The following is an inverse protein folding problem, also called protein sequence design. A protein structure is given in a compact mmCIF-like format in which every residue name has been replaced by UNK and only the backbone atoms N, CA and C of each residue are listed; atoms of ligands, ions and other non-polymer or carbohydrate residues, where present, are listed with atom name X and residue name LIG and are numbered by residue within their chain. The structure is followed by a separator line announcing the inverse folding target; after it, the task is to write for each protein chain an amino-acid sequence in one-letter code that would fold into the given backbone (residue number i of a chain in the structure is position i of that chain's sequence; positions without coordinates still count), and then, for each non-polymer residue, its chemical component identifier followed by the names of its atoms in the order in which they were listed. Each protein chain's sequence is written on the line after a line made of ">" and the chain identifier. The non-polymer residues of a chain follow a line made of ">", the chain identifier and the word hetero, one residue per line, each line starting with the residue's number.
data_IF_310865672737
#
_entry.id   IF_310865672737
#
_cell.length_a   1.000
_cell.length_b   1.000
_cell.length_c   1.000
_cell.angle_alpha   90.00
_cell.angle_beta   90.00
_cell.angle_gamma   90.00
#
_symmetry.space_group_name_H-M   'P 1'
#
loop_
_entity.id
_entity.type
_entity.pdbx_description
1 polymer ?
#
# COMPACT_ATOMS: atom_id res chain seq x y z
N UNK A 1 6.50 36.53 8.81
CA UNK A 1 7.13 36.70 7.63
C UNK A 1 8.10 35.48 7.56
N UNK A 2 7.93 34.37 7.06
CA UNK A 2 8.94 32.71 7.82
C UNK A 2 10.39 33.15 7.87
N UNK A 3 10.77 32.69 8.49
CA UNK A 3 12.49 32.97 8.74
C UNK A 3 13.21 32.55 7.62
N UNK A 4 14.20 33.25 6.72
CA UNK A 4 14.96 32.17 5.66
C UNK A 4 15.69 31.35 6.05
N UNK A 5 15.57 30.27 5.31
CA UNK A 5 16.40 29.19 5.18
C UNK A 5 17.79 29.47 5.42
N UNK A 6 18.24 28.94 6.43
CA UNK A 6 19.90 28.84 6.57
C UNK A 6 20.51 27.80 6.54
N UNK A 7 21.82 27.49 6.41
CA UNK A 7 22.79 26.38 6.43
C UNK A 7 23.97 26.61 6.71
N UNK A 8 24.66 25.95 7.38
CA UNK A 8 26.04 25.65 8.08
C UNK A 8 26.79 24.63 7.74
N UNK A 9 27.94 24.82 7.35
CA UNK A 9 29.14 23.61 7.06
C UNK A 9 30.00 23.11 7.95
N UNK A 10 29.97 22.00 8.81
CA UNK A 10 30.46 21.09 9.64
C UNK A 10 30.96 20.18 9.06
N UNK A 11 32.19 20.15 9.67
CA UNK A 11 33.03 18.19 9.63
C UNK A 11 32.51 17.38 10.93
N UNK A 12 31.86 16.46 10.28
CA UNK A 12 31.46 15.51 11.49
C UNK A 12 32.65 14.61 11.66
N UNK A 13 32.90 13.75 12.05
CA UNK A 13 33.81 12.14 12.43
C UNK A 13 32.71 11.20 12.16
N UNK A 14 32.72 9.96 11.59
CA UNK A 14 31.88 8.75 11.59
C UNK A 14 31.43 8.41 13.24
N UNK A 15 32.52 8.59 14.34
CA UNK A 15 32.29 8.73 15.83
C UNK A 15 31.46 9.55 16.19
N UNK A 16 31.35 10.74 15.59
CA UNK A 16 30.00 12.04 15.81
C UNK A 16 28.99 11.43 15.73
N UNK A 17 28.52 11.25 14.24
CA UNK A 17 27.59 10.13 13.57
C UNK A 17 27.36 9.31 14.40
N UNK A 18 27.84 8.37 14.50
CA UNK A 18 27.46 7.25 15.32
C UNK A 18 26.89 7.47 16.89
N UNK A 19 27.20 8.28 17.24
CA UNK A 19 27.31 9.04 18.85
C UNK A 19 25.51 9.27 18.48
N UNK A 20 25.86 10.20 17.57
CA UNK A 20 23.82 10.94 17.13
C UNK A 20 23.13 9.73 17.36
N UNK A 21 23.31 8.71 16.54
CA UNK A 21 22.19 7.54 16.12
C UNK A 21 22.15 7.04 17.75
N UNK A 22 22.88 6.68 17.88
CA UNK A 22 23.15 5.94 19.56
C UNK A 22 22.43 6.72 20.78
N UNK A 23 22.46 7.89 20.56
CA UNK A 23 21.79 9.02 21.29
C UNK A 23 20.34 9.23 20.92
N UNK A 24 19.77 8.45 19.53
CA UNK A 24 18.52 9.06 19.42
C UNK A 24 18.23 9.96 18.83
N UNK A 25 19.54 11.22 18.36
CA UNK A 25 19.45 12.43 17.72
C UNK A 25 19.13 12.80 16.78
N UNK A 26 19.57 11.51 15.88
CA UNK A 26 19.62 11.18 14.48
C UNK A 26 18.23 10.70 14.10
N UNK A 27 17.59 11.00 13.32
CA UNK A 27 16.32 10.12 12.39
C UNK A 27 16.64 10.18 11.24
N UNK A 28 17.00 9.03 10.99
CA UNK A 28 17.52 8.42 9.57
C UNK A 28 16.08 8.24 8.15
N UNK A 29 15.02 8.47 8.90
CA UNK A 29 13.45 8.00 8.37
C UNK A 29 12.86 9.16 8.69
N UNK A 30 13.01 10.75 8.36
CA UNK A 30 11.81 11.82 8.35
C UNK A 30 11.19 11.22 7.43
N UNK A 31 9.67 10.96 7.98
CA UNK A 31 8.16 10.78 7.25
C UNK A 31 8.29 11.12 5.88
N UNK A 32 8.95 11.99 5.27
CA UNK A 32 8.92 11.82 3.91
C UNK A 32 10.00 11.29 2.97
N UNK A 33 11.09 10.41 3.65
CA UNK A 33 12.18 9.59 2.89
C UNK A 33 11.90 8.53 2.48
N UNK A 34 12.31 7.81 1.48
CA UNK A 34 12.01 6.65 1.08
C UNK A 34 13.42 5.60 1.87
N UNK A 35 12.90 4.12 2.28
CA UNK A 35 13.82 3.39 2.35
C UNK A 35 14.36 3.23 1.38
N UNK A 36 15.81 2.47 2.13
CA UNK A 36 17.15 1.73 1.20
C UNK A 36 17.08 1.52 0.19
N UNK A 37 17.85 2.26 -0.70
CA UNK A 37 18.06 1.52 -2.50
C UNK A 37 19.46 0.48 -2.57
N UNK A 38 20.21 1.09 -1.62
CA UNK A 38 21.62 0.44 -2.09
C UNK A 38 22.13 -0.91 -2.47
N UNK A 39 22.56 -1.19 -3.67
CA UNK A 39 22.59 -3.09 -3.30
C UNK A 39 23.52 -3.14 -2.47
N UNK A 40 24.06 -4.50 -2.21
CA UNK A 40 25.53 -5.27 -1.30
C UNK A 40 26.89 -4.26 -2.43
N UNK A 41 26.74 -3.96 -3.77
CA UNK A 41 27.84 -3.49 -4.20
C UNK A 41 27.81 -1.86 -3.84
N UNK A 42 26.89 -1.02 -3.68
CA UNK A 42 27.22 -0.32 -3.46
C UNK A 42 28.04 0.62 -2.01
N UNK A 43 27.33 -0.20 -1.33
CA UNK A 43 27.78 -0.28 -0.01
C UNK A 43 28.84 -0.56 0.09
N UNK A 44 29.78 -2.13 -0.30
CA UNK A 44 31.06 -2.33 -0.40
C UNK A 44 31.94 -1.12 -1.06
N UNK A 45 31.82 -0.83 -1.66
CA UNK A 45 33.03 0.41 -2.76
C UNK A 45 32.96 1.61 -1.88
N UNK A 46 31.60 2.15 -1.18
CA UNK A 46 31.42 3.43 -0.20
C UNK A 46 32.30 2.82 1.11
N UNK A 47 32.12 1.79 1.80
CA UNK A 47 32.99 1.47 2.96
C UNK A 47 34.76 1.80 2.51
N UNK A 48 34.87 0.98 1.09
CA UNK A 48 36.01 1.20 0.86
C UNK A 48 36.75 2.15 0.43
N UNK A 49 36.03 3.14 -0.02
CA UNK A 49 36.13 4.98 -0.15
C UNK A 49 36.56 5.69 0.95
N UNK A 50 36.01 5.07 2.37
CA UNK A 50 36.44 5.82 3.41
C UNK A 50 37.55 4.91 3.96
N UNK A 51 37.51 3.92 3.97
CA UNK A 51 39.18 3.09 4.36
C UNK A 51 39.97 3.60 3.61
N UNK A 52 39.81 3.77 2.35
CA UNK A 52 41.34 4.20 1.31
C UNK A 52 41.45 6.07 1.46
N UNK A 53 40.27 6.80 2.38
CA UNK A 53 40.51 7.83 2.90
C UNK A 53 40.07 9.20 1.48
N UNK A 54 39.37 8.65 0.56
CA UNK A 54 39.09 9.57 -0.66
C UNK A 54 37.59 10.46 -0.33
N UNK A 55 37.36 11.32 -0.37
CA UNK A 55 36.54 12.55 -0.65
C UNK A 55 35.06 11.61 -0.79
N UNK A 56 34.12 11.56 0.26
CA UNK A 56 32.66 11.47 -0.11
C UNK A 56 32.17 12.70 -0.21
N UNK A 57 30.67 12.53 -0.72
CA UNK A 57 29.75 13.42 -0.99
C UNK A 57 29.24 13.80 0.46
N UNK A 58 28.96 15.02 0.34
CA UNK A 58 28.46 15.81 1.58
C UNK A 58 26.84 15.36 2.01
N UNK A 59 26.81 15.51 3.83
CA UNK A 59 25.38 14.59 4.23
C UNK A 59 24.98 16.18 4.36
N UNK A 60 23.40 15.89 4.20
CA UNK A 60 22.62 16.98 4.68
C UNK A 60 21.62 16.74 5.35
N UNK A 61 21.74 17.39 7.02
CA UNK A 61 20.68 17.28 7.81
C UNK A 61 19.86 18.53 8.16
N UNK A 62 18.65 18.29 8.52
CA UNK A 62 18.08 19.43 9.28
C UNK A 62 18.11 18.87 10.35
N UNK A 63 17.78 20.16 11.27
CA UNK A 63 17.95 20.06 12.38
C UNK A 63 16.49 20.77 13.33
N UNK A 64 15.97 19.86 14.05
CA UNK A 64 14.29 20.89 14.77
C UNK A 64 14.67 21.07 15.73
N UNK A 65 13.65 21.75 16.17
CA UNK A 65 13.42 22.70 17.79
C UNK A 65 13.32 21.80 18.73
N UNK A 66 13.39 20.50 18.48
CA UNK A 66 13.49 19.25 19.85
C UNK A 66 15.25 18.87 19.40
N UNK A 67 15.97 19.44 18.43
CA UNK A 67 17.50 19.24 18.77
C UNK A 67 17.79 17.99 18.20
N UNK A 68 16.49 17.38 17.15
CA UNK A 68 17.09 16.13 16.54
C UNK A 68 17.41 16.99 15.05
N UNK A 69 18.21 15.64 14.22
CA UNK A 69 18.10 15.98 13.35
C UNK A 69 17.52 14.83 12.70
N UNK A 70 17.39 15.14 11.46
CA UNK A 70 16.63 14.53 10.34
C UNK A 70 17.42 14.85 9.27
N UNK A 71 17.49 13.82 8.55
CA UNK A 71 18.51 13.10 7.48
C UNK A 71 17.69 13.63 5.85
N UNK A 72 18.36 15.12 5.41
CA UNK A 72 17.86 15.04 4.12
C UNK A 72 18.54 14.49 2.81
N UNK A 73 19.80 14.23 3.12
CA UNK A 73 20.41 13.48 2.07
C UNK A 73 21.62 12.68 2.44
N UNK A 74 22.10 11.68 2.01
CA UNK A 74 22.99 10.81 2.93
C UNK A 74 22.44 9.44 4.10
N UNK A 75 21.16 9.54 3.59
CA UNK A 75 20.63 8.48 4.18
C UNK A 75 21.50 6.75 4.21
N UNK A 76 21.26 6.86 2.81
CA UNK A 76 22.15 5.40 2.16
C UNK A 76 23.77 5.41 2.69
N UNK A 77 24.37 6.27 2.54
CA UNK A 77 25.67 6.55 3.44
C UNK A 77 25.83 5.97 4.72
N UNK A 78 25.09 6.89 5.50
CA UNK A 78 24.92 6.97 6.92
C UNK A 78 24.64 5.41 7.35
N UNK A 79 23.61 4.53 6.77
CA UNK A 79 22.87 3.52 7.09
C UNK A 79 24.44 2.40 6.86
N UNK A 80 24.79 2.32 5.63
CA UNK A 80 25.77 1.68 5.15
C UNK A 80 27.14 1.78 6.57
N UNK A 81 27.25 2.82 6.90
CA UNK A 81 28.40 3.15 7.95
C UNK A 81 28.02 2.42 9.44
N UNK A 82 26.70 2.34 9.78
CA UNK A 82 26.06 2.30 10.79
C UNK A 82 25.93 0.40 10.96
N UNK A 83 25.67 -0.16 9.64
CA UNK A 83 25.63 -1.34 9.43
C UNK A 83 26.52 -2.02 9.53
N UNK A 84 28.14 -1.21 8.74
CA UNK A 84 29.74 -1.74 8.82
C UNK A 84 29.54 -1.84 10.53
N UNK A 85 29.77 -1.00 11.05
CA UNK A 85 30.19 -0.78 12.80
C UNK A 85 29.25 -1.26 13.27
N UNK A 86 28.41 -2.17 12.82
CA UNK A 86 27.36 -2.77 14.02
C UNK A 86 26.77 -2.36 15.31
N UNK A 87 26.48 -1.10 14.68
CA UNK A 87 25.70 0.09 15.73
C UNK A 87 24.70 -0.76 16.57
N UNK A 88 23.92 -0.18 17.72
CA UNK A 88 22.93 -0.60 18.55
C UNK A 88 21.61 0.13 17.86
N UNK A 89 20.73 -0.57 17.56
CA UNK A 89 19.25 -0.49 17.11
C UNK A 89 19.12 0.06 15.50
N UNK A 90 20.17 -0.22 14.90
CA UNK A 90 20.08 -0.41 13.48
C UNK A 90 20.44 -1.83 13.03
N UNK A 91 18.88 -1.95 11.66
CA UNK A 91 19.40 -3.67 11.29
C UNK A 91 20.42 -4.44 11.13
N UNK A 92 20.68 -5.24 11.41
CA UNK A 92 22.06 -5.97 11.30
C UNK A 92 21.90 -6.44 10.32
N UNK A 93 23.54 -6.40 9.32
CA UNK A 93 23.44 -7.05 7.57
C UNK A 93 25.14 -7.46 8.54
N UNK A 94 25.51 -8.83 7.42
CA UNK A 94 26.70 -8.42 7.21
C UNK A 94 27.47 -7.90 6.33
N UNK A 95 27.97 -7.21 6.23
CA UNK A 95 28.97 -6.23 5.04
C UNK A 95 30.44 -7.04 5.77
N UNK A 96 30.80 -7.31 4.50
CA UNK A 96 32.21 -7.57 4.55
C UNK A 96 32.84 -6.62 3.28
N UNK A 97 33.61 -5.96 3.22
CA UNK A 97 34.79 -5.24 1.70
C UNK A 97 35.89 -5.91 1.64
N UNK A 98 36.19 -5.68 0.49
CA UNK A 98 37.45 -6.25 -0.29
C UNK A 98 38.48 -5.02 0.33
N UNK A 99 39.50 -5.53 0.58
CA UNK A 99 40.37 -4.69 1.60
C UNK A 99 41.72 -5.19 1.36
N UNK A 100 42.88 -4.19 1.17
CA UNK A 100 44.19 -4.37 1.78
C UNK A 100 45.04 -4.05 2.82
N UNK A 101 45.11 -4.42 3.69
CA UNK A 101 46.02 -3.95 4.90
C UNK A 101 47.45 -3.78 4.37
N UNK A 102 47.97 -2.73 5.09
CA UNK A 102 49.77 -2.34 4.80
C UNK A 102 50.31 -3.03 4.95
N UNK A 103 50.23 -4.04 5.94
CA UNK A 103 50.85 -5.29 5.76
C UNK A 103 50.90 -6.87 4.81
N UNK A 104 50.05 -6.42 4.41
CA UNK A 104 49.50 -7.28 3.21
C UNK A 104 49.81 -7.18 1.80
N UNK A 105 50.26 -8.14 0.86
CA UNK A 105 50.04 -8.00 -0.61
C UNK A 105 48.82 -8.32 -1.13
N UNK A 106 47.89 -9.13 -0.83
CA UNK A 106 46.94 -9.21 -1.40
C UNK A 106 45.10 -8.85 -0.57
N UNK A 107 44.14 -7.97 -1.10
CA UNK A 107 43.09 -7.84 -0.93
C UNK A 107 42.51 -9.31 -0.15
N UNK A 108 42.01 -9.10 1.22
CA UNK A 108 40.80 -9.81 1.51
C UNK A 108 39.30 -9.48 2.27
N UNK A 109 38.62 -9.88 2.08
CA UNK A 109 37.07 -9.51 2.89
C UNK A 109 37.48 -9.44 4.36
N UNK A 110 36.87 -8.21 4.52
CA UNK A 110 37.16 -7.74 6.11
C UNK A 110 36.00 -7.38 6.65
N UNK A 111 35.11 -7.94 7.66
CA UNK A 111 34.24 -7.38 8.21
C UNK A 111 34.47 -6.34 8.91
N UNK A 112 33.79 -5.97 10.11
CA UNK A 112 34.22 -4.86 11.56
C UNK A 112 34.72 -5.32 12.46
N UNK A 113 34.75 -6.92 12.66
CA UNK A 113 35.70 -7.46 13.98
C UNK A 113 37.07 -8.11 13.50
N UNK A 114 37.30 -8.40 12.36
CA UNK A 114 38.40 -7.90 11.37
C UNK A 114 39.20 -7.42 11.06
N UNK A 115 38.16 -5.98 10.73
CA UNK A 115 38.99 -4.46 10.74
C UNK A 115 39.43 -3.91 12.09
N UNK A 116 38.47 -4.70 13.54
CA UNK A 116 39.04 -4.03 14.03
C UNK A 116 40.06 -4.68 14.96
N UNK A 117 40.31 -5.83 14.88
CA UNK A 117 41.61 -6.70 15.48
C UNK A 117 43.14 -5.97 14.23
N UNK A 118 42.81 -5.74 13.23
CA UNK A 118 43.74 -5.54 12.58
C UNK A 118 43.92 -3.88 12.52
N UNK A 119 43.57 -3.44 13.80
CA UNK A 119 43.84 -1.88 14.36
C UNK A 119 43.24 -0.70 13.15
N UNK A 120 42.72 -0.92 12.44
CA UNK A 120 42.08 0.02 11.45
C UNK A 120 40.53 0.54 11.57
N UNK A 121 40.22 0.06 12.58
CA UNK A 121 38.87 0.82 13.34
C UNK A 121 38.48 1.74 13.81
N UNK A 122 40.10 2.74 14.39
CA UNK A 122 40.29 3.75 14.74
C UNK A 122 40.45 5.09 13.55
N UNK A 123 40.96 4.55 12.81
CA UNK A 123 40.76 5.45 11.17
C UNK A 123 39.47 5.46 10.50
N UNK A 124 39.04 4.51 10.54
CA UNK A 124 37.48 4.48 10.18
C UNK A 124 36.51 5.46 10.82
N UNK A 125 36.83 5.26 11.98
CA UNK A 125 35.65 6.15 13.15
C UNK A 125 36.12 7.69 13.12
N UNK A 126 37.39 7.88 12.81
CA UNK A 126 38.08 9.37 12.93
C UNK A 126 37.78 10.23 11.55
N UNK A 127 37.51 9.16 10.25
CA UNK A 127 37.33 9.38 9.12
C UNK A 127 35.90 10.93 9.04
N UNK A 128 36.69 12.04 8.37
CA UNK A 128 35.83 13.30 8.69
C UNK A 128 34.85 13.25 7.63
N UNK A 129 33.84 13.57 7.41
CA UNK A 129 32.54 13.81 6.37
C UNK A 129 32.01 15.14 6.69
N UNK A 130 31.96 15.95 5.36
CA UNK A 130 31.42 17.12 5.15
C UNK A 130 29.64 16.88 5.61
N UNK A 131 29.48 18.11 6.38
CA UNK A 131 27.85 17.69 6.80
C UNK A 131 27.43 19.10 6.73
N UNK A 132 26.29 19.44 5.74
CA UNK A 132 25.35 20.53 5.24
C UNK A 132 24.39 20.69 6.46
N UNK A 133 24.37 21.33 7.90
CA UNK A 133 23.36 21.52 8.65
C UNK A 133 22.38 22.69 8.43
N UNK A 134 21.32 22.58 7.85
CA UNK A 134 20.13 23.29 7.89
C UNK A 134 19.08 23.34 8.64
N UNK A 135 18.70 24.64 8.44
CA UNK A 135 17.47 25.33 9.47
C UNK A 135 16.78 26.35 9.18
N UNK A 136 15.26 26.21 9.54
CA UNK A 136 14.36 26.77 8.93
C UNK A 136 13.00 26.31 8.66
N UNK A 137 12.13 26.81 8.10
CA UNK A 137 10.79 26.26 8.10
C UNK A 137 10.39 24.89 7.43
N UNK A 138 9.77 24.03 8.04
CA UNK A 138 10.07 22.56 7.35
C UNK A 138 9.14 22.91 5.80
N UNK A 139 8.10 23.45 5.44
CA UNK A 139 7.90 23.70 3.95
C UNK A 139 9.32 23.79 3.43
N UNK A 140 10.27 24.64 3.45
CA UNK A 140 11.30 24.63 3.07
C UNK A 140 12.52 24.08 3.08
N UNK A 141 12.71 23.36 4.02
CA UNK A 141 13.10 22.31 4.46
C UNK A 141 13.25 20.76 3.58
N UNK A 142 11.63 20.75 3.26
CA UNK A 142 10.79 19.84 2.35
C UNK A 142 11.52 19.78 0.78
N UNK A 143 11.21 21.46 0.09
CA UNK A 143 11.26 22.10 -0.92
C UNK A 143 12.98 21.79 -1.52
N UNK A 144 13.90 22.00 -0.24
CA UNK A 144 15.10 21.97 -0.54
C UNK A 144 15.73 20.58 -0.81
N UNK A 145 14.63 19.41 0.37
CA UNK A 145 14.91 17.49 0.33
C UNK A 145 14.97 17.66 -1.22
N UNK A 146 13.62 18.02 -2.14
CA UNK A 146 13.21 17.59 -3.50
C UNK A 146 14.52 17.94 -4.45
N UNK A 147 14.82 19.52 -4.50
CA UNK A 147 16.10 19.79 -5.21
C UNK A 147 17.00 18.92 -5.02
N UNK A 148 17.72 18.78 -3.66
CA UNK A 148 19.05 17.84 -3.72
C UNK A 148 18.96 16.63 -4.06
N UNK A 149 17.88 16.19 -4.06
CA UNK A 149 17.23 14.63 -4.91
C UNK A 149 17.13 14.72 -6.04
N UNK A 150 16.86 15.85 -7.17
CA UNK A 150 16.57 16.11 -8.41
C UNK A 150 18.19 15.66 -9.04
N UNK A 151 19.39 16.35 -8.59
CA UNK A 151 20.62 15.79 -9.11
C UNK A 151 20.99 14.76 -9.43
N UNK A 152 20.32 13.15 -8.82
CA UNK A 152 20.86 12.30 -8.02
C UNK A 152 20.09 11.17 -9.10
N UNK A 153 19.47 9.99 -8.46
CA UNK A 153 18.51 9.42 -8.90
C UNK A 153 17.12 10.10 -8.45
N UNK A 154 16.61 10.55 -9.64
CA UNK A 154 15.30 11.57 -9.33
C UNK A 154 14.25 10.98 -8.63
N UNK A 155 13.63 12.10 -7.58
CA UNK A 155 12.42 11.60 -7.25
C UNK A 155 11.50 11.01 -7.93
N UNK A 156 10.48 10.12 -7.78
CA UNK A 156 9.58 9.81 -8.52
C UNK A 156 8.46 10.81 -7.75
N UNK A 157 6.90 11.00 -8.55
CA UNK A 157 6.27 11.98 -8.63
C UNK A 157 5.61 11.43 -6.99
N UNK A 158 5.11 10.18 -6.71
CA UNK A 158 4.95 9.62 -5.49
C UNK A 158 5.80 10.25 -4.39
N UNK A 159 6.88 10.57 -4.36
CA UNK A 159 8.26 10.38 -3.78
C UNK A 159 8.13 11.77 -2.96
N UNK A 160 8.32 13.08 -4.51
CA UNK A 160 7.85 14.25 -4.07
C UNK A 160 6.59 14.53 -3.74
N UNK A 161 5.30 14.04 -3.76
CA UNK A 161 4.01 14.35 -3.54
C UNK A 161 4.10 13.60 -1.67
N UNK A 162 4.67 12.58 -1.49
CA UNK A 162 4.56 12.55 -0.14
C UNK A 162 5.74 12.97 0.61
N UNK A 163 6.61 13.66 0.05
CA UNK A 163 7.70 14.84 1.16
C UNK A 163 6.88 16.46 1.03
N UNK A 164 6.09 16.92 -0.07
CA UNK A 164 5.27 18.56 0.04
C UNK A 164 4.07 18.06 1.04
N UNK A 165 3.19 16.94 0.91
CA UNK A 165 2.36 16.81 1.71
C UNK A 165 2.67 15.76 3.01
N UNK A 166 3.37 15.60 3.30
CA UNK A 166 3.37 14.73 4.28
C UNK A 166 2.50 14.37 5.74
N UNK A 167 2.16 16.14 6.08
CA UNK A 167 1.26 16.46 7.28
C UNK A 167 0.20 16.59 7.05
N UNK A 168 -0.59 16.10 5.42
CA UNK A 168 -1.76 16.64 5.10
C UNK A 168 -2.61 15.19 5.32
N UNK A 169 -3.63 15.20 5.82
CA UNK A 169 -4.50 13.87 6.83
C UNK A 169 -4.76 13.25 5.51
N UNK A 170 -4.84 13.46 4.23
CA UNK A 170 -5.15 12.65 3.18
C UNK A 170 -3.89 11.61 3.18
N UNK A 171 -2.68 12.24 2.89
CA UNK A 171 -1.45 11.67 2.73
C UNK A 171 -1.09 11.14 3.72
N UNK A 172 -1.41 11.32 5.26
CA UNK A 172 -1.45 10.21 6.36
C UNK A 172 -2.45 8.75 6.26
N UNK A 173 -3.67 9.20 5.92
CA UNK A 173 -4.32 7.97 5.94
C UNK A 173 -3.91 7.23 4.55
N UNK A 174 -3.57 7.41 3.51
CA UNK A 174 -2.67 7.10 2.16
C UNK A 174 -1.76 5.82 2.53
N UNK A 175 -0.74 6.62 3.53
CA UNK A 175 0.24 6.09 3.66
C UNK A 175 0.04 4.84 5.02
N UNK A 176 -0.72 5.17 5.70
CA UNK A 176 -1.94 4.31 6.86
C UNK A 176 -1.99 2.77 6.23
N UNK A 177 -2.98 3.07 4.98
CA UNK A 177 -3.73 2.06 4.41
C UNK A 177 -3.05 1.10 3.53
N UNK A 178 -1.88 1.93 3.00
CA UNK A 178 -0.32 1.21 1.93
C UNK A 178 0.28 0.49 3.62
N UNK A 179 0.54 1.00 4.02
CA UNK A 179 1.25 -0.10 5.39
C UNK A 179 0.44 -1.44 5.55
N UNK A 180 -1.21 -0.92 5.84
CA UNK A 180 -1.97 -1.80 6.08
C UNK A 180 -2.32 -3.01 5.49
N UNK A 181 -2.21 -2.74 3.89
CA UNK A 181 -2.20 -4.17 2.97
C UNK A 181 -1.43 -3.94 2.37
N UNK A 182 0.24 -3.67 2.36
CA UNK A 182 1.62 -4.03 1.97
C UNK A 182 1.14 -5.04 1.37
N UNK A 183 1.57 -5.87 2.55
CA UNK A 183 1.45 -7.38 2.30
C UNK A 183 1.00 -8.20 1.50
N UNK A 184 -0.18 -7.98 1.37
CA UNK A 184 -1.38 -8.27 0.55
C UNK A 184 -0.72 -7.67 -1.38
N UNK A 185 -0.65 -6.13 -1.53
CA UNK A 185 -0.09 -6.00 -2.73
C UNK A 185 1.19 -6.74 -3.58
N UNK A 186 2.35 -7.24 -2.01
CA UNK A 186 3.06 -7.74 -2.47
C UNK A 186 2.73 -9.27 -2.77
N UNK A 187 2.27 -10.16 -2.17
CA UNK A 187 1.74 -11.23 -2.63
C UNK A 187 0.74 -11.34 -3.24
N UNK A 188 -0.03 -11.02 -3.76
CA UNK A 188 -0.49 -10.56 -4.98
C UNK A 188 -0.14 -9.75 -6.18
N UNK A 189 1.45 -9.38 -6.10
CA UNK A 189 2.45 -8.98 -7.03
C UNK A 189 1.89 -8.02 -7.57
N UNK A 190 0.91 -6.96 -7.27
CA UNK A 190 0.36 -6.01 -7.44
C UNK A 190 1.14 -4.91 -7.22
N UNK A 191 2.12 -4.79 -6.45
CA UNK A 191 3.68 -4.41 -6.55
C UNK A 191 4.83 -4.62 -5.98
N UNK A 192 6.35 -4.55 -6.61
CA UNK A 192 7.39 -5.79 -5.95
C UNK A 192 7.38 -4.62 -4.56
N UNK A 193 8.40 -5.32 -4.18
CA UNK A 193 9.18 -4.89 -3.02
C UNK A 193 10.35 -3.38 -3.20
N UNK A 194 10.94 -3.45 -4.61
CA UNK A 194 11.49 -2.47 -5.09
C UNK A 194 10.03 -1.16 -5.53
N UNK A 195 9.37 -1.43 -6.07
CA UNK A 195 7.67 -0.53 -6.13
C UNK A 195 8.01 0.04 -4.71
N UNK A 196 7.70 -0.73 -3.95
CA UNK A 196 7.56 -0.20 -2.33
C UNK A 196 8.38 0.75 -1.89
N UNK A 197 9.75 0.74 -1.96
CA UNK A 197 10.73 1.50 -1.29
C UNK A 197 10.52 3.23 -2.16
N UNK A 198 9.91 3.21 -3.44
CA UNK A 198 9.72 4.06 -4.48
C UNK A 198 8.22 4.52 -3.91
N UNK A 199 7.37 4.23 -2.86
CA UNK A 199 6.43 4.58 -3.01
C UNK A 199 5.09 4.41 -3.66
N UNK A 200 5.25 3.52 -4.43
CA UNK A 200 4.12 3.31 -5.69
C UNK A 200 3.12 2.32 -4.85
N UNK A 201 2.97 1.92 -3.62
CA UNK A 201 2.19 1.57 -2.94
C UNK A 201 1.29 2.49 -2.22
N UNK A 202 1.85 3.38 -1.82
CA UNK A 202 1.25 4.80 -1.55
C UNK A 202 0.55 5.66 -2.66
N UNK A 203 1.45 5.49 -3.96
CA UNK A 203 0.82 6.04 -5.05
C UNK A 203 -0.81 5.48 -5.35
N UNK A 204 -0.56 3.98 -5.35
CA UNK A 204 -2.13 3.67 -5.70
C UNK A 204 -2.61 3.83 -4.68
N UNK A 205 -2.96 3.74 -3.50
CA UNK A 205 -3.56 4.16 -2.57
C UNK A 205 -3.99 5.81 -2.35
N UNK A 206 -3.30 6.33 -2.82
CA UNK A 206 -3.92 7.93 -3.13
C UNK A 206 -4.75 8.09 -4.07
N UNK A 207 -4.59 7.12 -5.37
CA UNK A 207 -5.44 7.64 -6.50
C UNK A 207 -6.77 6.68 -6.34
N UNK A 208 -7.05 5.75 -5.50
CA UNK A 208 -7.75 4.85 -5.23
C UNK A 208 -8.74 5.85 -4.19
N UNK A 209 -7.96 6.35 -3.45
CA UNK A 209 -8.90 7.04 -2.47
C UNK A 209 -9.50 8.91 -2.90
N UNK A 210 -8.61 9.42 -3.86
CA UNK A 210 -8.96 10.28 -4.80
C UNK A 210 -10.37 9.99 -5.60
N UNK A 211 -10.33 8.87 -6.02
CA UNK A 211 -11.43 8.45 -7.02
C UNK A 211 -12.59 8.25 -5.93
N UNK A 212 -12.49 7.53 -4.41
CA UNK A 212 -13.30 7.96 -3.79
C UNK A 212 -13.87 9.04 -3.33
N UNK A 213 -12.87 9.53 -3.41
CA UNK A 213 -13.34 11.57 -3.00
C UNK A 213 -14.61 11.91 -3.57
N UNK A 214 -13.90 11.82 -5.39
CA UNK A 214 -14.73 11.83 -6.61
C UNK A 214 -15.90 11.18 -6.84
N UNK A 215 -16.46 10.15 -6.00
CA UNK A 215 -17.23 9.03 -6.33
C UNK A 215 -17.17 8.50 -7.18
N UNK A 216 -16.12 8.11 -8.02
CA UNK A 216 -15.73 7.36 -9.13
C UNK A 216 -14.90 7.68 -9.93
N UNK A 217 -14.67 7.10 -11.35
CA UNK A 217 -13.25 7.26 -11.75
C UNK A 217 -12.64 8.44 -11.81
N UNK A 218 -11.11 8.61 -12.11
CA UNK A 218 -10.47 10.07 -12.21
C UNK A 218 -9.72 9.91 -13.11
N UNK A 219 -9.35 11.67 -13.87
CA UNK A 219 -8.01 11.43 -14.48
C UNK A 219 -6.86 11.40 -13.22
N UNK A 220 -6.20 10.56 -13.57
CA UNK A 220 -5.00 10.55 -12.04
C UNK A 220 -4.73 11.90 -11.83
N UNK A 221 -3.47 12.71 -12.45
CA UNK A 221 -2.98 13.63 -12.15
C UNK A 221 -3.57 14.70 -11.13
N UNK A 222 -4.18 15.56 -11.89
CA UNK A 222 -5.44 16.40 -11.10
C UNK A 222 -6.12 15.96 -10.16
N UNK A 223 -6.62 14.80 -10.09
CA UNK A 223 -7.49 14.74 -9.36
C UNK A 223 -6.72 14.41 -8.05
N UNK A 224 -5.85 13.79 -8.04
CA UNK A 224 -4.98 13.36 -6.48
C UNK A 224 -4.56 14.64 -6.19
N UNK A 225 -4.31 15.74 -6.77
CA UNK A 225 -3.09 16.95 -6.28
C UNK A 225 -4.67 17.41 -5.77
N UNK A 226 -5.93 17.23 -6.15
CA UNK A 226 -6.43 18.24 -6.14
C UNK A 226 -6.85 17.89 -4.60
N UNK A 227 -6.90 16.31 -4.50
CA UNK A 227 -8.08 15.58 -3.28
C UNK A 227 -6.57 15.90 -1.84
N UNK A 228 -5.64 16.41 -2.32
CA UNK A 228 -4.50 16.49 -1.29
C UNK A 228 -4.38 18.19 -1.27
N UNK A 229 -4.68 18.86 -1.55
CA UNK A 229 -4.57 20.27 -1.56
C UNK A 229 -6.29 20.56 -0.50
N UNK A 230 -7.24 19.43 -0.10
CA UNK A 230 -8.21 19.24 0.34
C UNK A 230 -9.25 19.61 0.00
N UNK A 231 -9.46 19.85 -1.38
CA UNK A 231 -11.11 19.96 -2.53
C UNK A 231 -11.46 18.35 -2.15
N UNK A 232 -13.02 18.70 -1.70
CA UNK A 232 -13.80 17.71 -0.89
C UNK A 232 -13.54 16.81 0.43
N UNK A 233 -11.97 17.45 0.92
CA UNK A 233 -12.04 16.52 1.87
C UNK A 233 -11.67 17.22 3.24
N UNK A 234 -12.74 16.94 4.16
CA UNK A 234 -13.07 17.23 5.54
C UNK A 234 -12.65 16.04 6.32
N UNK A 235 -12.99 15.93 7.46
CA UNK A 235 -12.83 14.60 8.56
C UNK A 235 -13.70 13.81 8.56
N UNK A 236 -14.94 13.83 7.89
CA UNK A 236 -15.82 12.95 7.35
C UNK A 236 -15.96 12.37 6.09
N UNK A 237 -15.11 13.02 5.31
CA UNK A 237 -14.82 12.41 4.15
C UNK A 237 -14.07 11.53 4.35
N UNK A 238 -12.52 12.00 5.16
CA UNK A 238 -11.89 10.95 5.51
C UNK A 238 -11.94 9.94 5.66
N UNK A 239 -13.34 9.59 6.75
CA UNK A 239 -14.08 8.67 7.39
C UNK A 239 -14.21 7.43 6.80
N UNK A 240 -15.13 8.12 5.96
CA UNK A 240 -15.86 7.64 4.54
C UNK A 240 -15.14 6.52 3.98
N UNK A 241 -14.28 7.98 2.90
CA UNK A 241 -13.72 6.95 2.38
C UNK A 241 -12.56 5.78 2.20
N UNK A 242 -12.10 5.71 3.81
CA UNK A 242 -10.95 4.98 4.55
C UNK A 242 -11.84 3.84 5.18
N UNK A 243 -13.40 3.70 5.46
CA UNK A 243 -14.62 2.66 5.76
C UNK A 243 -14.76 2.28 4.09
N UNK A 244 -14.88 2.89 3.04
CA UNK A 244 -14.87 1.90 1.56
C UNK A 244 -13.93 1.50 0.82
N UNK A 245 -12.62 1.73 1.26
CA UNK A 245 -11.42 1.94 0.53
C UNK A 245 -11.29 0.05 1.51
N UNK A 246 -11.33 0.01 2.73
CA UNK A 246 -11.35 -0.81 3.39
C UNK A 246 -12.21 -2.26 2.85
N UNK A 247 -13.29 -2.03 3.24
CA UNK A 247 -14.70 -2.92 2.03
C UNK A 247 -14.63 -3.52 1.29
N UNK A 248 -13.86 -2.26 0.15
CA UNK A 248 -13.71 -2.85 -1.00
C UNK A 248 -12.34 -3.78 -1.50
N UNK A 249 -11.56 -3.50 -0.37
CA UNK A 249 -9.82 -4.03 -0.14
C UNK A 249 -10.68 -5.98 0.14
N UNK A 250 -11.09 -5.28 1.30
CA UNK A 250 -12.02 -6.76 1.82
C UNK A 250 -12.16 -7.82 0.91
N UNK A 251 -13.50 -7.24 0.31
CA UNK A 251 -13.83 -7.76 -0.74
C UNK A 251 -13.29 -8.46 -1.89
N UNK A 252 -12.40 -7.58 -2.66
CA UNK A 252 -11.30 -8.27 -3.57
C UNK A 252 -10.62 -9.28 -2.95
N UNK A 253 -10.01 -9.06 -2.05
CA UNK A 253 -9.04 -10.44 -1.61
C UNK A 253 -10.08 -11.51 -1.29
N UNK A 254 -11.01 -11.80 -0.58
CA UNK A 254 -12.27 -12.71 -0.38
C UNK A 254 -12.22 -13.18 -1.93
N UNK A 255 -12.88 -12.42 -2.80
CA UNK A 255 -13.59 -12.53 -4.19
C UNK A 255 -12.30 -13.52 -5.15
N UNK A 256 -11.11 -12.57 -5.48
CA UNK A 256 -10.09 -12.86 -6.18
C UNK A 256 -8.82 -13.49 -5.12
N UNK A 257 -8.82 -14.67 -4.69
CA UNK A 257 -7.55 -14.75 -3.85
C UNK A 257 -6.45 -15.47 -4.44
N UNK A 258 -6.61 -15.29 -6.03
CA UNK A 258 -5.59 -15.86 -6.69
C UNK A 258 -5.42 -14.62 -8.20
N UNK A 259 -5.34 -13.33 -7.63
CA UNK A 259 -5.30 -12.59 -8.37
C UNK A 259 -4.03 -12.20 -9.05
N UNK A 260 -3.03 -12.18 -8.66
CA UNK A 260 -1.50 -12.78 -8.82
C UNK A 260 -1.45 -13.61 -10.31
N UNK A 261 -2.56 -14.76 -10.66
CA UNK A 261 -2.30 -15.59 -11.38
C UNK A 261 -2.99 -14.78 -13.04
N UNK A 262 -3.68 -13.50 -12.70
CA UNK A 262 -4.64 -13.05 -13.66
C UNK A 262 -3.40 -11.49 -14.33
N UNK A 263 -4.00 -10.59 -15.24
CA UNK A 263 -3.69 -9.70 -15.60
C UNK A 263 -3.79 -8.41 -14.33
N UNK A 264 -4.26 -8.86 -13.47
CA UNK A 264 -5.08 -7.66 -12.37
C UNK A 264 -4.45 -7.56 -11.48
N UNK A 265 -2.94 -7.84 -11.57
CA UNK A 265 -1.84 -7.47 -10.51
C UNK A 265 -1.21 -6.71 -10.95
N UNK A 266 -1.43 -5.83 -12.71
CA UNK A 266 -0.74 -4.68 -13.10
C UNK A 266 -2.00 -3.68 -12.49
N UNK A 267 -1.03 -2.58 -11.79
CA UNK A 267 -1.58 -1.58 -11.07
C UNK A 267 -2.60 -0.81 -12.08
N UNK A 268 -2.49 -0.94 -12.87
CA UNK A 268 -4.16 0.06 -14.08
C UNK A 268 -5.29 -0.79 -13.93
N UNK A 269 -4.43 -2.00 -14.09
CA UNK A 269 -5.77 -2.81 -14.37
C UNK A 269 -6.71 -3.65 -12.86
N UNK A 270 -5.46 -3.55 -12.15
CA UNK A 270 -6.05 -3.54 -10.14
C UNK A 270 -6.76 -2.37 -10.04
N UNK A 271 -6.66 -1.31 -10.58
CA UNK A 271 -7.21 0.13 -10.00
C UNK A 271 -8.88 -0.10 -10.87
N UNK A 272 -8.81 -0.33 -11.84
CA UNK A 272 -10.23 -0.57 -13.10
C UNK A 272 -10.88 -1.48 -12.00
N UNK A 273 -9.90 -3.01 -11.55
CA UNK A 273 -11.51 -3.85 -10.63
C UNK A 273 -11.35 -3.34 -9.69
N UNK A 274 -10.53 -2.46 -8.82
CA UNK A 274 -11.40 -1.81 -7.45
C UNK A 274 -12.28 -1.19 -7.62
N UNK A 275 -12.21 -0.09 -8.75
CA UNK A 275 -13.38 0.61 -8.38
C UNK A 275 -14.96 0.40 -9.02
N UNK A 276 -14.31 -1.18 -10.38
CA UNK A 276 -15.63 -1.98 -10.59
C UNK A 276 -16.54 -2.43 -9.32
N UNK A 277 -15.33 -2.75 -8.43
CA UNK A 277 -16.12 -3.49 -7.08
C UNK A 277 -16.65 -2.52 -6.14
N UNK A 278 -16.19 -1.58 -5.97
CA UNK A 278 -16.97 -0.28 -5.13
C UNK A 278 -17.53 0.34 -5.60
N UNK A 279 -17.69 0.22 -7.17
CA UNK A 279 -19.23 0.61 -7.74
C UNK A 279 -20.69 0.14 -7.52
N UNK A 280 -20.16 -1.39 -8.06
CA UNK A 280 -21.23 -2.41 -7.31
C UNK A 280 -21.69 -2.60 -6.16
N UNK A 281 -20.86 -2.18 -5.11
CA UNK A 281 -20.89 -2.21 -3.65
C UNK A 281 -21.82 -0.84 -2.94
N UNK A 282 -21.44 0.11 -3.83
CA UNK A 282 -22.27 1.48 -3.43
C UNK A 282 -23.59 1.10 -4.16
N UNK A 283 -24.01 0.63 -5.01
CA UNK A 283 -24.77 0.06 -5.86
C UNK A 283 -25.94 -1.07 -4.70
N UNK A 284 -25.39 -0.85 -3.77
CA UNK A 284 -25.78 -2.08 -3.00
C UNK A 284 -25.77 -3.05 -3.45
N UNK A 285 -25.21 -4.03 -4.34
CA UNK A 285 -25.19 -5.10 -5.20
C UNK A 285 -23.65 -5.89 -4.36
N UNK A 286 -23.95 -7.07 -4.12
CA UNK A 286 -22.92 -8.10 -3.25
C UNK A 286 -22.79 -9.35 -4.37
N UNK A 287 -21.40 -9.63 -4.26
CA UNK A 287 -21.14 -11.25 -4.21
C UNK A 287 -21.41 -11.62 -2.93
N UNK A 288 -22.26 -12.83 -3.22
CA UNK A 288 -22.90 -13.07 -1.76
C UNK A 288 -22.39 -14.93 -1.06
N UNK A 289 -21.43 -15.72 -2.21
CA UNK A 289 -21.50 -16.44 -1.69
C UNK A 289 -19.88 -17.23 -2.19
N UNK A 290 -19.41 -18.41 -1.64
CA UNK A 290 -18.17 -18.44 -2.16
C UNK A 290 -18.22 -19.60 -3.51
N UNK A 291 -19.60 -19.92 -3.98
CA UNK A 291 -19.53 -20.15 -5.41
C UNK A 291 -19.82 -19.12 -6.30
N UNK A 292 -20.18 -18.11 -6.23
CA UNK A 292 -20.37 -16.98 -6.87
C UNK A 292 -18.82 -16.70 -6.87
N UNK A 293 -18.05 -16.15 -5.98
CA UNK A 293 -16.66 -15.59 -5.79
C UNK A 293 -15.73 -16.72 -6.76
N UNK A 294 -15.71 -18.44 -6.55
CA UNK A 294 -15.37 -18.80 -7.50
C UNK A 294 -15.29 -18.55 -9.02
N UNK A 295 -16.79 -18.83 -9.27
CA UNK A 295 -17.31 -17.85 -11.08
C UNK A 295 -16.97 -16.78 -11.11
N UNK A 296 -16.66 -15.98 -10.20
CA UNK A 296 -15.88 -14.71 -10.57
C UNK A 296 -14.52 -14.59 -10.69
N UNK A 297 -13.55 -15.64 -10.05
CA UNK A 297 -12.29 -15.93 -9.96
C UNK A 297 -12.48 -16.24 -11.72
N UNK A 298 -12.85 -17.43 -11.83
CA UNK A 298 -12.44 -18.10 -13.49
C UNK A 298 -13.27 -17.13 -13.97
N UNK A 299 -14.06 -16.07 -14.06
CA UNK A 299 -14.60 -15.53 -15.28
C UNK A 299 -13.10 -14.67 -15.80
N UNK A 300 -12.70 -13.84 -14.07
CA UNK A 300 -11.51 -13.05 -14.51
C UNK A 300 -10.18 -13.50 -15.10
N UNK A 301 -10.10 -14.96 -14.65
CA UNK A 301 -9.10 -15.73 -15.10
C UNK A 301 -8.86 -16.16 -16.84
N UNK A 302 -9.99 -16.45 -16.74
CA UNK A 302 -10.26 -16.62 -18.83
C UNK A 302 -10.63 -15.31 -19.24
N UNK A 303 -11.01 -14.06 -18.95
CA UNK A 303 -10.88 -13.29 -19.31
C UNK A 303 -8.88 -12.28 -19.78
N UNK A 304 -8.34 -12.74 -18.80
CA UNK A 304 -7.05 -12.42 -18.70
C UNK A 304 -6.51 -13.20 -19.67
N UNK A 305 -6.78 -14.58 -20.16
CA UNK A 305 -6.24 -15.07 -20.61
C UNK A 305 -6.31 -14.53 -22.13
N UNK A 306 -7.27 -14.48 -22.34
CA UNK A 306 -7.86 -13.95 -23.98
C UNK A 306 -7.27 -12.82 -24.10
N UNK A 307 -7.00 -11.82 -23.35
CA UNK A 307 -6.80 -10.33 -23.51
C UNK A 307 -5.01 -10.63 -23.88
N UNK A 308 -4.09 -11.83 -23.27
CA UNK A 308 -2.96 -12.26 -23.40
C UNK A 308 -2.71 -12.87 -24.64
N UNK A 309 -3.80 -13.46 -25.05
CA UNK A 309 -3.60 -14.44 -26.35
C UNK A 309 -3.88 -13.42 -27.81
N UNK A 310 -4.65 -12.63 -27.59
CA UNK A 310 -4.61 -11.30 -28.32
C UNK A 310 -3.24 -10.67 -28.55
N UNK A 311 -3.33 -10.14 -27.14
CA UNK A 311 -1.48 -9.94 -27.27
C UNK A 311 0.07 -10.30 -27.86
N UNK A 312 0.05 -11.74 -27.74
CA UNK A 312 0.85 -12.62 -28.24
C UNK A 312 0.66 -13.06 -29.75
N UNK A 313 -0.34 -13.19 -30.26
CA UNK A 313 -0.60 -12.89 -31.86
C UNK A 313 -0.39 -11.54 -32.50
N UNK A 314 -0.78 -10.45 -31.93
CA UNK A 314 -0.30 -9.04 -32.56
C UNK A 314 1.14 -8.86 -32.28
N UNK A 315 2.06 -9.35 -31.50
CA UNK A 315 3.11 -9.49 -31.56
C UNK A 315 3.21 -10.82 -33.12
N UNK A 316 3.03 -11.75 -32.94
CA UNK A 316 3.21 -12.32 -34.36
C UNK A 316 2.55 -11.74 -35.57
N UNK A 317 2.19 -10.55 -35.56
CA UNK A 317 1.75 -10.16 -37.41
C UNK A 317 0.08 -11.07 -37.46
N UNK A 318 -0.36 -11.67 -36.75
CA UNK A 318 -1.64 -12.74 -37.11
C UNK A 318 -2.96 -11.41 -36.81
N UNK A 319 -3.61 -12.05 -37.96
CA UNK A 319 -4.45 -10.83 -38.26
C UNK A 319 -5.53 -11.49 -37.03
N UNK A 320 -6.97 -10.50 -36.48
CA UNK A 320 -7.91 -10.07 -35.69
C UNK A 320 -9.05 -10.83 -35.84
N UNK A 321 -9.70 -11.89 -35.13
CA UNK A 321 -10.64 -12.78 -35.06
C UNK A 321 -11.49 -11.52 -34.82
N UNK A 322 -13.05 -12.22 -35.22
CA UNK A 322 -14.31 -11.20 -34.70
C UNK A 322 -14.74 -11.73 -33.42
N UNK A 323 -14.66 -12.65 -33.13
CA UNK A 323 -14.94 -12.80 -31.55
C UNK A 323 -13.88 -12.74 -30.82
N UNK A 324 -12.85 -11.54 -31.30
CA UNK A 324 -11.88 -11.01 -30.19
C UNK A 324 -12.14 -8.91 -30.06
N UNK A 325 -13.25 -8.95 -30.32
CA UNK A 325 -13.27 -7.07 -30.31
C UNK A 325 -13.12 -6.55 -29.19
N UNK A 326 -13.31 -7.63 -28.35
CA UNK A 326 -13.65 -7.37 -26.50
C UNK A 326 -12.24 -7.34 -25.77
N UNK A 327 -11.38 -8.08 -26.24
CA UNK A 327 -10.13 -8.31 -25.94
C UNK A 327 -9.15 -7.40 -26.56
N UNK A 328 -9.28 -6.86 -27.90
CA UNK A 328 -8.44 -6.05 -28.22
C UNK A 328 -9.21 -4.69 -27.98
N UNK A 329 -10.41 -4.23 -27.71
CA UNK A 329 -10.74 -3.35 -26.75
C UNK A 329 -10.25 -2.82 -25.75
N UNK A 330 -10.10 -4.07 -24.64
CA UNK A 330 -9.51 -3.72 -23.55
C UNK A 330 -7.66 -3.89 -24.14
N UNK A 331 -7.31 -4.24 -24.33
CA UNK A 331 -5.50 -4.41 -24.35
C UNK A 331 -5.24 -2.87 -24.74
N UNK A 332 -5.86 -2.69 -25.79
CA UNK A 332 -5.46 -1.28 -26.43
C UNK A 332 -6.07 0.38 -25.25
N UNK A 333 -7.15 -0.16 -23.99
CA UNK A 333 -7.11 0.84 -22.90
C UNK A 333 -6.17 0.62 -22.14
N UNK A 334 -4.99 -0.74 -22.02
CA UNK A 334 -4.29 -0.79 -21.00
C UNK A 334 -2.94 -0.20 -21.45
N UNK A 335 -2.40 -0.03 -23.00
CA UNK A 335 -1.20 -0.09 -24.18
C UNK A 335 -1.10 1.67 -24.18
N UNK A 336 -2.37 2.18 -24.31
CA UNK A 336 -1.96 3.67 -24.87
C UNK A 336 -3.44 4.41 -23.85
N UNK A 337 -2.61 5.59 -23.01
CA UNK A 337 -3.29 6.45 -22.30
C UNK A 337 -3.39 5.99 -21.41
N UNK A 338 -3.05 4.96 -20.41
CA UNK A 338 -3.62 4.40 -19.27
C UNK A 338 -4.33 4.51 -18.10
N UNK A 339 -4.01 6.12 -17.81
CA UNK A 339 -4.31 6.85 -16.80
C UNK A 339 -5.80 8.15 -17.17
N UNK A 340 -5.92 7.91 -18.43
CA UNK A 340 -6.57 8.43 -19.07
C UNK A 340 -8.17 8.45 -18.79
N UNK A 341 -9.42 8.86 -18.26
CA UNK A 341 -10.50 8.96 -17.85
C UNK A 341 -11.09 7.82 -18.79
N UNK A 342 -11.46 8.46 -20.18
CA UNK A 342 -11.36 7.68 -20.86
C UNK A 342 -11.17 5.84 -21.59
N UNK A 343 -10.41 5.51 -21.41
CA UNK A 343 -9.11 4.75 -21.21
C UNK A 343 -9.67 3.69 -20.08
N UNK A 344 -9.78 5.00 -18.49
CA UNK A 344 -10.53 3.74 -16.94
C UNK A 344 -11.93 3.20 -17.69
N UNK A 345 -12.60 4.20 -18.17
CA UNK A 345 -14.10 3.78 -18.36
C UNK A 345 -14.57 2.83 -19.49
N UNK A 346 -13.43 2.34 -20.35
CA UNK A 346 -13.59 1.54 -21.05
C UNK A 346 -13.46 0.40 -20.46
N UNK A 347 -12.38 0.30 -19.68
CA UNK A 347 -12.13 -0.86 -18.60
C UNK A 347 -13.09 -1.08 -17.56
N UNK A 348 -13.70 0.22 -17.16
CA UNK A 348 -14.96 -0.54 -16.44
C UNK A 348 -15.86 -0.98 -16.98
N UNK A 349 -16.13 -0.91 -18.14
CA UNK A 349 -17.41 -1.00 -19.19
C UNK A 349 -16.94 -2.99 -19.05
N UNK A 350 -16.15 -2.99 -19.53
CA UNK A 350 -15.48 -4.46 -19.58
C UNK A 350 -15.75 -5.11 -18.82
N UNK A 351 -14.81 -4.70 -17.80
CA UNK A 351 -14.98 -5.61 -16.25
C UNK A 351 -16.49 -5.78 -15.48
N UNK A 352 -17.15 -4.92 -15.65
CA UNK A 352 -18.69 -4.76 -14.96
C UNK A 352 -19.51 -5.62 -15.85
N UNK A 353 -19.14 -5.76 -17.21
CA UNK A 353 -20.10 -6.86 -18.09
C UNK A 353 -19.55 -8.44 -18.11
N UNK A 354 -18.47 -8.08 -17.52
CA UNK A 354 -17.92 -9.81 -17.01
C UNK A 354 -18.96 -10.68 -15.71
N UNK A 355 -18.81 -9.15 -14.96
CA UNK A 355 -19.50 -9.84 -13.34
C UNK A 355 -21.38 -9.85 -13.68
N UNK A 356 -21.54 -8.91 -14.70
CA UNK A 356 -23.13 -8.79 -14.98
C UNK A 356 -24.10 -9.97 -14.17
N UNK A 357 -24.90 -10.28 -13.68
CA UNK A 357 -25.75 -11.04 -13.24
C UNK A 357 -24.93 -12.13 -11.96
N UNK A 358 -23.77 -11.14 -11.75
CA UNK A 358 -23.43 -12.40 -10.39
C UNK A 358 -23.18 -11.84 -9.13
N UNK A 359 -23.60 -10.16 -9.17
CA UNK A 359 -24.18 -9.80 -7.72
C UNK A 359 -25.59 -9.35 -8.03
N UNK A 360 -25.67 -9.95 -6.23
CA UNK A 360 -27.28 -9.84 -6.06
C UNK A 360 -27.18 -8.06 -5.48
N UNK A 361 -28.61 -7.81 -5.57
CA UNK A 361 -29.43 -6.89 -4.90
C UNK A 361 -29.10 -6.90 -3.47
N UNK A 362 -28.18 -6.13 -2.74
CA UNK A 362 -28.70 -6.08 -1.14
C UNK A 362 -30.50 -5.87 -0.62
N UNK A 363 -31.00 -6.53 -0.01
CA UNK A 363 -32.19 -6.07 0.83
C UNK A 363 -31.80 -4.94 1.02
N UNK A 364 -33.05 -3.95 1.61
CA UNK A 364 -32.79 -2.68 1.98
C UNK A 364 -33.09 -3.05 3.37
N UNK A 365 -33.85 -3.74 3.84
CA UNK A 365 -33.94 -4.16 5.21
C UNK A 365 -33.51 -5.25 5.90
N UNK A 366 -32.66 -4.72 6.41
CA UNK A 366 -31.92 -5.56 7.33
C UNK A 366 -32.26 -6.27 8.88
N UNK A 367 -33.48 -5.82 9.03
CA UNK A 367 -34.20 -6.00 10.25
C UNK A 367 -35.41 -6.90 10.24
N UNK A 368 -35.58 -7.93 10.29
CA UNK A 368 -37.50 -8.20 10.54
C UNK A 368 -37.75 -7.38 11.18
N UNK A 369 -39.14 -7.03 10.69
CA UNK A 369 -40.42 -6.40 11.28
C UNK A 369 -40.98 -7.09 12.14
N UNK A 370 -41.29 -6.06 13.13
CA UNK A 370 -42.44 -6.50 14.53
C UNK A 370 -43.62 -7.80 13.63
N UNK A 371 -44.53 -7.02 12.71
CA UNK A 371 -45.02 -8.37 11.73
C UNK A 371 -44.05 -9.38 11.45
N UNK A 372 -43.36 -9.36 11.03
CA UNK A 372 -42.21 -10.50 10.51
C UNK A 372 -42.17 -11.24 11.59
N UNK A 373 -41.72 -11.03 12.46
CA UNK A 373 -41.72 -11.61 14.08
C UNK A 373 -42.86 -12.29 14.49
N UNK A 374 -43.76 -11.48 14.62
CA UNK A 374 -45.03 -12.50 15.19
C UNK A 374 -45.45 -13.43 14.25
N UNK A 375 -45.21 -13.39 12.56
CA UNK A 375 -46.10 -14.18 11.22
C UNK A 375 -44.56 -15.58 11.65
N UNK A 376 -43.43 -15.49 11.75
CA UNK A 376 -42.70 -16.68 11.95
C UNK A 376 -42.57 -17.29 13.11
N UNK A 377 -42.98 -16.50 14.13
CA UNK A 377 -43.38 -16.97 15.82
C UNK A 377 -44.97 -18.04 15.48
N UNK A 378 -45.88 -17.66 14.98
CA UNK A 378 -47.03 -17.88 14.93
C UNK A 378 -47.49 -19.32 13.65
N UNK A 379 -46.55 -18.92 12.62
CA UNK A 379 -45.96 -20.47 12.17
C UNK A 379 -45.28 -21.33 12.33
N UNK A 380 -44.68 -21.44 13.55
CA UNK A 380 -44.53 -22.41 13.81
C UNK A 380 -44.90 -23.66 14.70
N UNK A 381 -45.19 -24.44 14.76
CA UNK A 381 -45.96 -25.41 15.59
C UNK A 381 -45.27 -26.06 16.49
N UNK A 382 -44.19 -25.95 17.14
CA UNK A 382 -43.28 -25.52 18.06
C UNK A 382 -42.03 -24.64 17.64
N UNK A 383 -42.31 -23.42 18.80
CA UNK A 383 -41.05 -23.06 18.98
C UNK A 383 -39.89 -23.12 19.86
N UNK A 384 -38.90 -23.90 18.90
CA UNK A 384 -37.49 -24.15 19.13
C UNK A 384 -36.59 -23.48 18.53
N UNK A 385 -35.05 -23.25 19.17
CA UNK A 385 -33.96 -22.80 18.27
C UNK A 385 -33.75 -24.06 16.96
N UNK A 386 -33.98 -23.22 15.89
CA UNK A 386 -33.68 -24.10 14.66
C UNK A 386 -32.08 -24.47 14.55
N UNK A 387 -31.38 -24.13 15.81
CA UNK A 387 -29.50 -24.80 15.71
C UNK A 387 -29.90 -26.06 16.15
N UNK A 388 -29.22 -27.19 15.22
CA UNK A 388 -29.82 -28.48 15.16
C UNK A 388 -29.02 -28.85 16.73
N UNK A 389 -28.10 -28.33 16.96
CA UNK A 389 -26.85 -28.84 18.27
C UNK A 389 -27.53 -27.74 19.19
N UNK A 390 -28.90 -27.21 19.00
CA UNK A 390 -29.71 -26.75 20.24
C UNK A 390 -30.69 -27.10 21.02
N UNK A 391 -32.04 -26.70 19.94
CA UNK A 391 -33.04 -27.25 20.15
C UNK A 391 -33.75 -26.70 21.14
N UNK A 392 -33.13 -25.64 22.00
CA UNK A 392 -33.79 -25.20 22.99
C UNK A 392 -35.50 -24.59 22.58
N UNK A 393 -36.15 -24.90 23.94
CA UNK A 393 -37.66 -23.99 23.49
C UNK A 393 -37.33 -22.69 23.76
N UNK A 394 -37.78 -21.98 23.49
CA UNK A 394 -37.87 -20.44 23.03
C UNK A 394 -39.45 -19.99 23.58
N UNK A 395 -39.69 -19.04 24.54
CA UNK A 395 -40.60 -17.97 24.90
C UNK A 395 -40.63 -16.42 24.65
N UNK A 396 -41.84 -16.10 24.10
CA UNK A 396 -41.83 -15.21 23.26
C UNK A 396 -41.17 -13.74 24.38
N UNK A 397 -40.11 -12.91 23.31
CA UNK A 397 -39.42 -12.34 23.78
C UNK A 397 -38.04 -12.84 24.00
N UNK A 398 -37.69 -13.76 24.14
CA UNK A 398 -36.31 -14.12 24.62
C UNK A 398 -35.81 -14.71 23.28
N UNK A 399 -36.32 -14.41 21.92
CA UNK A 399 -35.82 -15.37 21.10
C UNK A 399 -35.27 -14.08 19.75
N UNK A 400 -34.55 -14.04 18.60
CA UNK A 400 -34.38 -13.64 17.96
C UNK A 400 -34.71 -14.18 16.46
N UNK A 401 -35.24 -13.15 15.61
CA UNK A 401 -35.37 -13.85 14.11
C UNK A 401 -33.99 -13.67 13.45
N UNK A 402 -33.42 -14.42 12.65
CA UNK A 402 -31.82 -14.23 12.05
C UNK A 402 -31.99 -14.99 10.88
N UNK A 403 -31.50 -14.14 9.66
CA UNK A 403 -31.08 -14.83 8.39
C UNK A 403 -30.94 -16.25 8.12
N UNK A 404 -31.78 -17.37 7.51
CA UNK A 404 -30.89 -18.43 7.29
C UNK A 404 -29.74 -18.16 6.40
N UNK A 405 -29.87 -17.40 5.25
CA UNK A 405 -28.96 -16.69 4.58
C UNK A 405 -28.63 -15.66 4.85
N UNK A 406 -27.11 -15.68 5.56
CA UNK A 406 -26.84 -14.28 6.04
C UNK A 406 -27.40 -12.79 4.83
N UNK A 407 -27.64 -11.42 6.33
CA UNK A 407 -28.19 -10.65 5.01
C UNK A 407 -26.48 -10.54 4.60
N UNK A 408 -25.43 -9.83 5.10
CA UNK A 408 -24.08 -9.54 4.22
C UNK A 408 -23.72 -10.57 3.13
N UNK A 409 -24.51 -11.62 3.25
CA UNK A 409 -24.26 -12.16 1.82
C UNK A 409 -25.52 -12.41 0.53
N UNK A 410 -26.33 -11.14 0.52
CA UNK A 410 -27.62 -11.11 0.03
C UNK A 410 -28.65 -12.16 0.53
N UNK A 411 -28.76 -12.35 1.61
CA UNK A 411 -29.34 -12.52 1.91
C UNK A 411 -30.95 -11.93 2.32
N UNK A 412 -32.44 -12.55 2.11
CA UNK A 412 -33.18 -11.23 2.12
C UNK A 412 -34.00 -11.35 2.96
N UNK A 413 -34.73 -10.23 3.65
CA UNK A 413 -35.73 -10.31 4.62
C UNK A 413 -37.04 -10.27 4.74
N UNK A 414 -36.82 -11.64 4.24
CA UNK A 414 -38.41 -12.60 4.08
C UNK A 414 -38.38 -13.50 4.99
N UNK A 415 -39.89 -14.00 4.91
CA UNK A 415 -40.04 -15.23 5.86
C UNK A 415 -39.48 -16.46 5.73
N UNK A 416 -39.41 -16.59 4.09
CA UNK A 416 -38.56 -18.08 3.61
C UNK A 416 -36.87 -18.09 4.14
N UNK A 417 -36.50 -16.95 4.13
CA UNK A 417 -35.11 -16.46 4.86
C UNK A 417 -35.12 -16.36 6.04
N UNK A 418 -36.29 -16.72 6.92
CA UNK A 418 -36.23 -16.01 8.49
C UNK A 418 -35.93 -17.70 9.29
N UNK A 419 -35.46 -17.22 10.64
CA UNK A 419 -35.26 -18.66 11.12
C UNK A 419 -35.21 -18.30 12.81
N UNK A 420 -36.19 -19.04 13.93
CA UNK A 420 -35.46 -18.96 15.07
C UNK A 420 -34.84 -19.46 15.54
N UNK A 421 -33.95 -18.02 16.51
CA UNK A 421 -33.18 -18.67 17.39
C UNK A 421 -33.04 -17.93 18.30
N UNK A 422 -32.30 -18.61 19.77
CA UNK A 422 -32.05 -18.09 20.45
C UNK A 422 -30.85 -17.11 20.97
N UNK A 423 -30.92 -16.54 22.21
CA UNK A 423 -29.98 -15.24 22.18
C UNK A 423 -28.30 -16.02 21.78
N UNK A 424 -28.11 -16.50 22.16
CA UNK A 424 -26.89 -17.29 22.35
C UNK A 424 -26.16 -18.20 20.68
N UNK A 425 -27.25 -18.74 20.06
CA UNK A 425 -27.37 -19.55 18.86
C UNK A 425 -27.39 -18.13 17.87
N UNK A 426 -27.63 -17.14 18.37
CA UNK A 426 -27.69 -16.06 16.85
C UNK A 426 -26.24 -15.30 17.23
N UNK A 427 -26.17 -14.92 18.17
CA UNK A 427 -24.56 -14.53 18.64
C UNK A 427 -23.66 -15.42 18.22
N UNK A 428 -23.28 -16.42 18.55
CA UNK A 428 -22.48 -17.88 18.10
C UNK A 428 -22.67 -17.62 16.65
N UNK A 429 -23.70 -17.52 15.62
CA UNK A 429 -23.76 -17.70 14.41
C UNK A 429 -23.12 -16.49 13.73
N UNK A 430 -22.86 -15.10 14.02
CA UNK A 430 -22.42 -13.87 13.42
C UNK A 430 -23.12 -13.87 11.68
N UNK A 431 -22.20 -13.67 10.96
CA UNK A 431 -22.49 -13.83 10.06
C UNK A 431 -22.15 -14.93 8.85
N UNK A 432 -22.38 -15.71 9.29
CA UNK A 432 -21.89 -17.07 8.59
C UNK A 432 -23.19 -17.46 8.18
#
# INVERSE_FOLDING_TARGET
>A
MSEPLTFHLTDKTVTDLINLQENRQLNLNPSFQRDSVWKPLHRRRFISTILDGYPVPSIFLYLDDAGTYHVLDGKQRLETIFKFAKIKGVRREELEVKYRLPSEEEDRWLDWRALTKAGKATGFRSYRMQVVEVHGELSDIVELFVRINSTGTALTRAEVRNAKFYKKDFMRQARKLANKFRRYFEEARIVSPSQVIRMKDVELVSELLASLVNGGLINKKAAVDRAIDGEGVNGNTIKRIVREFTGTMNQLRKTFPNIYATRFHNISEFYSLFMVVYELQHQKLILGDMKRNRIAQALLQKFSNGVDDVRERQKKLKGARADEMLYTRYLLSVQQGTDALSQRKIRAEIIHGLFSGLFERKDEQRMFSSAQRRLLWNSEDEQYCKNKRCRAKLRWGDFHVDHKKAHSRGGKTSLDNAQLLCPRCNTSKGAR
#
